data_IF_167481678632
#
_entry.id   IF_167481678632
#
_cell.length_a   1.000
_cell.length_b   1.000
_cell.length_c   1.000
_cell.angle_alpha   90.00
_cell.angle_beta   90.00
_cell.angle_gamma   90.00
#
_symmetry.space_group_name_H-M   'P 1'
#
loop_
_entity.id
_entity.type
_entity.pdbx_description
1 polymer ?
#
# COMPACT_ATOMS: atom_id res chain seq x y z
N UNK A 1 26.98 -7.12 -15.75
CA UNK A 1 25.67 -6.46 -16.86
C UNK A 1 24.51 -7.32 -16.47
N UNK A 2 23.61 -6.29 -15.97
CA UNK A 2 22.81 -6.94 -15.57
C UNK A 2 21.58 -7.57 -16.95
N UNK A 3 21.02 -8.94 -17.18
CA UNK A 3 20.73 -9.32 -17.76
C UNK A 3 19.33 -8.43 -18.27
N UNK A 4 19.17 -8.43 -19.78
CA UNK A 4 17.69 -7.65 -20.50
C UNK A 4 16.43 -8.82 -19.70
N UNK A 5 15.94 -8.09 -18.84
CA UNK A 5 14.75 -8.33 -18.45
C UNK A 5 13.54 -8.66 -19.57
N UNK A 6 13.12 -9.84 -19.58
CA UNK A 6 12.36 -10.61 -20.73
C UNK A 6 10.89 -11.16 -20.02
N UNK A 7 10.99 -10.81 -18.79
CA UNK A 7 9.65 -11.63 -18.17
C UNK A 7 8.74 -10.25 -16.80
N UNK A 8 7.83 -10.08 -16.70
CA UNK A 8 7.39 -9.05 -16.41
C UNK A 8 7.54 -9.30 -14.82
N UNK A 9 7.45 -8.62 -13.66
CA UNK A 9 8.04 -9.11 -12.47
C UNK A 9 7.23 -9.26 -11.59
N UNK A 10 7.13 -10.97 -11.23
CA UNK A 10 6.09 -11.24 -10.11
C UNK A 10 5.56 -10.38 -9.29
N UNK A 11 6.37 -9.52 -8.63
CA UNK A 11 5.76 -9.07 -7.08
C UNK A 11 5.17 -7.82 -7.82
N UNK A 12 5.36 -7.11 -9.41
CA UNK A 12 4.49 -6.19 -9.50
C UNK A 12 3.38 -6.93 -10.07
N UNK A 13 3.09 -7.80 -10.68
CA UNK A 13 1.81 -8.48 -11.37
C UNK A 13 0.91 -8.48 -9.35
N UNK A 14 1.68 -9.00 -8.58
CA UNK A 14 0.77 -8.94 -7.07
C UNK A 14 0.24 -8.53 -6.41
N UNK A 15 0.84 -7.20 -6.95
CA UNK A 15 0.72 -5.87 -6.25
C UNK A 15 -0.47 -5.31 -6.91
N UNK A 16 -0.19 -5.29 -8.02
CA UNK A 16 -1.24 -4.93 -9.08
C UNK A 16 -2.78 -5.64 -8.58
N UNK A 17 -2.43 -6.79 -8.60
CA UNK A 17 -3.83 -7.54 -8.09
C UNK A 17 -4.57 -7.06 -6.43
N UNK A 18 -3.36 -6.99 -5.80
CA UNK A 18 -3.36 -6.71 -4.35
C UNK A 18 -4.84 -5.49 -4.32
N UNK A 19 -3.97 -4.27 -5.25
CA UNK A 19 -4.42 -2.76 -5.48
C UNK A 19 -5.84 -2.99 -6.04
N UNK A 20 -6.20 -4.05 -7.00
CA UNK A 20 -7.97 -4.01 -7.17
C UNK A 20 -8.59 -4.91 -6.42
N UNK A 21 -8.29 -5.58 -5.39
CA UNK A 21 -8.75 -6.13 -4.55
C UNK A 21 -9.07 -5.11 -3.24
N UNK A 22 -8.51 -4.10 -2.98
CA UNK A 22 -8.96 -3.23 -2.06
C UNK A 22 -9.85 -2.25 -1.96
N UNK A 23 -10.33 -1.94 -3.37
CA UNK A 23 -11.80 -0.66 -3.32
C UNK A 23 -13.03 -1.89 -3.61
N UNK A 24 -12.64 -3.20 -3.79
CA UNK A 24 -13.98 -4.19 -3.22
C UNK A 24 -14.13 -4.35 -2.07
N UNK A 25 -12.87 -4.69 -0.82
CA UNK A 25 -13.19 -4.61 0.26
C UNK A 25 -13.90 -3.92 0.78
N UNK A 26 -13.37 -2.58 0.90
CA UNK A 26 -13.61 -0.93 1.71
C UNK A 26 -14.72 -0.03 0.70
N UNK A 27 -15.58 0.28 1.26
CA UNK A 27 -16.48 0.82 1.10
C UNK A 27 -15.79 2.81 0.77
N UNK A 28 -15.22 2.72 1.73
CA UNK A 28 -14.31 4.08 1.26
C UNK A 28 -12.68 4.45 1.16
N UNK A 29 -12.20 4.86 0.12
CA UNK A 29 -10.41 4.72 -0.02
C UNK A 29 -10.25 6.46 -0.23
N UNK A 30 -9.36 6.85 0.73
CA UNK A 30 -8.50 8.17 0.59
C UNK A 30 -6.73 8.30 0.28
N UNK A 31 -6.71 8.82 -0.62
CA UNK A 31 -5.41 9.25 -0.84
C UNK A 31 -4.82 10.04 -0.19
N UNK A 32 -3.91 10.03 0.62
CA UNK A 32 -3.21 10.86 1.40
C UNK A 32 -1.72 11.15 0.98
N UNK A 33 -1.17 12.25 1.12
CA UNK A 33 0.54 12.65 0.87
C UNK A 33 0.78 11.69 2.23
N UNK A 34 2.04 10.83 2.00
CA UNK A 34 2.84 10.13 2.93
C UNK A 34 4.36 11.10 2.72
N UNK A 35 4.67 11.52 2.24
CA UNK A 35 5.96 12.05 1.71
C UNK A 35 7.07 12.66 3.00
N UNK A 36 6.17 13.22 3.95
CA UNK A 36 6.21 14.26 5.28
C UNK A 36 6.15 13.69 6.04
N UNK A 37 5.73 12.78 6.33
CA UNK A 37 5.30 11.64 7.80
C UNK A 37 5.94 10.56 8.04
N UNK A 38 7.06 11.26 8.93
CA UNK A 38 8.36 9.80 9.11
C UNK A 38 7.43 8.69 9.66
N UNK A 39 7.72 7.28 9.56
CA UNK A 39 7.35 5.82 9.74
C UNK A 39 6.84 6.21 11.76
N UNK A 40 7.58 6.56 12.27
CA UNK A 40 7.73 7.05 13.78
C UNK A 40 5.96 7.35 13.75
N UNK A 41 5.71 8.46 13.46
CA UNK A 41 4.39 9.52 13.54
C UNK A 41 3.84 8.52 12.97
N UNK A 42 3.76 7.89 12.06
CA UNK A 42 2.67 6.66 11.36
C UNK A 42 2.30 5.93 12.52
N UNK A 43 3.16 5.45 13.14
CA UNK A 43 2.90 4.12 14.11
C UNK A 43 1.59 4.66 15.65
N UNK A 44 1.89 5.54 15.92
CA UNK A 44 0.65 6.06 16.93
C UNK A 44 -0.56 6.17 15.95
N UNK A 45 -0.79 6.97 14.83
CA UNK A 45 -1.49 6.61 13.82
C UNK A 45 -2.66 5.34 13.91
N UNK A 46 -1.20 4.35 13.31
CA UNK A 46 -2.18 3.15 13.18
C UNK A 46 -2.52 2.26 14.39
N UNK A 47 -1.84 2.84 15.69
CA UNK A 47 -2.46 2.51 16.66
C UNK A 47 -3.92 2.92 17.17
N UNK A 48 -4.17 4.39 17.01
CA UNK A 48 -5.18 4.55 16.86
C UNK A 48 -6.15 4.46 16.65
N UNK A 49 -6.05 3.90 15.06
CA UNK A 49 -7.34 3.74 13.79
C UNK A 49 -7.31 2.05 13.56
N UNK A 50 -6.38 1.30 14.69
CA UNK A 50 -6.32 -0.24 15.04
C UNK A 50 -8.04 -0.60 14.67
N UNK A 51 -8.40 -1.90 13.32
CA UNK A 51 -9.55 -2.04 13.57
C UNK A 51 -10.51 -0.96 12.43
N UNK A 52 -10.19 0.21 12.30
CA UNK A 52 -11.33 0.65 11.54
C UNK A 52 -10.70 1.73 10.21
N UNK A 53 -9.59 1.67 10.20
CA UNK A 53 -8.61 1.85 9.29
C UNK A 53 -7.21 1.29 8.92
N UNK A 54 -7.20 0.87 7.64
CA UNK A 54 -6.10 0.24 7.05
C UNK A 54 -5.25 0.79 6.24
N UNK A 55 -4.01 1.19 6.93
CA UNK A 55 -3.15 2.03 6.15
C UNK A 55 -1.78 1.84 5.70
N UNK A 56 -1.73 1.82 4.08
CA UNK A 56 -1.12 0.88 2.95
C UNK A 56 -0.03 2.33 2.36
N UNK A 57 0.93 1.43 2.34
CA UNK A 57 1.89 2.50 2.50
C UNK A 57 3.12 2.04 1.19
#
# INVERSE_FOLDING_TARGET
>A
MHEKRTEYPKKKAQMYQLLQDLPKKYNVTALVRMEKVRASQLLPLRKKLLGEVEIIS
#
